data_IF_569721562156
#
_entry.id   IF_569721562156
#
_cell.length_a   1.000
_cell.length_b   1.000
_cell.length_c   1.000
_cell.angle_alpha   90.00
_cell.angle_beta   90.00
_cell.angle_gamma   90.00
#
_symmetry.space_group_name_H-M   'P 1'
#
loop_
_entity.id
_entity.type
_entity.pdbx_description
1 polymer ?
#
# COMPACT_ATOMS: atom_id res chain seq x y z
N UNK A 1 72.27 -70.63 28.51
CA UNK A 1 72.43 -70.89 27.30
C UNK A 1 71.04 -70.36 26.92
N UNK A 2 71.14 -69.82 25.68
CA UNK A 2 69.62 -68.81 24.60
C UNK A 2 68.94 -68.26 25.22
N UNK A 3 68.55 -66.78 25.37
CA UNK A 3 68.56 -66.13 24.21
C UNK A 3 67.42 -66.32 23.28
N UNK A 4 66.08 -65.34 23.57
CA UNK A 4 65.65 -64.65 22.77
C UNK A 4 65.00 -63.21 23.37
N UNK A 5 65.05 -62.06 22.34
CA UNK A 5 64.46 -60.66 22.30
C UNK A 5 63.70 -60.44 21.57
N UNK A 6 62.78 -59.99 22.25
CA UNK A 6 61.81 -58.94 21.44
C UNK A 6 60.76 -57.95 21.99
N UNK A 7 60.99 -56.87 21.94
CA UNK A 7 61.30 -55.60 21.08
C UNK A 7 59.54 -55.33 21.20
N UNK A 8 59.13 -53.63 21.44
CA UNK A 8 58.10 -53.05 21.76
C UNK A 8 56.86 -52.80 21.18
N UNK A 9 55.81 -52.83 21.43
CA UNK A 9 54.45 -51.90 20.62
C UNK A 9 53.81 -51.71 21.63
N UNK A 10 54.01 -50.74 22.48
CA UNK A 10 52.93 -49.45 23.30
C UNK A 10 51.58 -49.27 22.02
N UNK A 11 50.90 -49.62 21.92
CA UNK A 11 49.36 -49.78 21.40
C UNK A 11 48.80 -48.12 21.76
N UNK A 12 49.35 -47.22 21.08
CA UNK A 12 48.47 -45.97 21.08
C UNK A 12 47.43 -45.68 20.71
N UNK A 13 46.23 -46.13 20.94
CA UNK A 13 44.61 -45.91 20.70
C UNK A 13 44.78 -44.52 20.23
N UNK A 14 45.28 -43.82 18.86
CA UNK A 14 44.54 -42.62 18.30
C UNK A 14 43.19 -42.83 18.59
N UNK A 15 42.57 -42.58 19.12
CA UNK A 15 41.25 -41.82 19.35
C UNK A 15 40.59 -40.38 18.14
N UNK A 16 40.57 -41.61 17.14
CA UNK A 16 40.49 -40.00 15.56
C UNK A 16 38.83 -39.84 16.46
N UNK A 17 38.95 -38.63 16.76
CA UNK A 17 37.61 -37.54 17.06
C UNK A 17 37.25 -37.53 15.93
N UNK A 18 36.45 -38.49 15.13
CA UNK A 18 35.70 -37.75 13.94
C UNK A 18 35.07 -36.59 14.53
N UNK A 19 35.37 -35.70 14.77
CA UNK A 19 34.56 -34.23 14.67
C UNK A 19 33.27 -34.23 13.99
N UNK A 20 31.97 -34.92 13.54
CA UNK A 20 30.94 -34.70 13.17
C UNK A 20 30.79 -33.20 13.49
N UNK A 21 31.62 -32.52 13.05
CA UNK A 21 30.47 -31.02 12.93
C UNK A 21 29.45 -31.48 12.24
N UNK A 22 28.46 -31.35 13.36
CA UNK A 22 26.77 -31.27 13.28
C UNK A 22 27.01 -29.77 12.15
N UNK A 23 27.35 -29.95 10.88
CA UNK A 23 26.96 -28.58 10.26
C UNK A 23 25.93 -27.96 10.58
N UNK A 24 25.60 -27.19 11.03
CA UNK A 24 24.23 -26.32 11.79
C UNK A 24 24.07 -25.83 10.04
N UNK A 25 22.65 -26.23 9.33
CA UNK A 25 22.06 -25.60 8.17
C UNK A 25 22.31 -24.24 7.69
N UNK A 26 23.23 -24.36 6.23
CA UNK A 26 23.57 -22.87 6.15
C UNK A 26 22.39 -22.25 6.04
N UNK A 27 22.27 -21.00 7.21
CA UNK A 27 21.34 -19.92 6.91
C UNK A 27 22.07 -18.84 6.05
N UNK A 28 20.83 -18.57 5.12
CA UNK A 28 20.71 -17.69 4.03
C UNK A 28 20.12 -16.46 4.17
N UNK A 29 19.72 -15.05 4.82
CA UNK A 29 19.04 -14.53 4.37
C UNK A 29 19.24 -13.51 3.38
N UNK A 30 17.59 -12.73 3.08
CA UNK A 30 17.96 -12.13 1.65
C UNK A 30 16.37 -11.54 1.46
N UNK A 31 16.37 -10.45 1.33
CA UNK A 31 15.44 -9.28 0.79
C UNK A 31 15.04 -9.56 -0.83
N UNK A 32 14.12 -10.69 -1.63
CA UNK A 32 13.73 -10.44 -2.75
C UNK A 32 12.92 -9.36 -3.29
N UNK A 33 13.78 -9.48 -4.43
CA UNK A 33 13.28 -7.88 -5.19
C UNK A 33 11.63 -8.91 -5.96
N UNK A 34 10.43 -7.69 -6.35
CA UNK A 34 9.21 -7.99 -6.46
C UNK A 34 9.93 -7.94 -8.09
N UNK A 35 9.10 -8.52 -8.51
CA UNK A 35 9.16 -8.64 -10.57
C UNK A 35 8.16 -8.87 -11.31
N UNK A 36 6.87 -9.38 -10.59
CA UNK A 36 5.63 -9.20 -10.81
C UNK A 36 4.57 -9.36 -10.24
N UNK A 37 3.26 -8.94 -10.38
CA UNK A 37 2.37 -8.70 -9.33
C UNK A 37 0.98 -8.91 -10.33
N UNK A 38 0.05 -9.56 -9.60
CA UNK A 38 -1.30 -9.83 -10.42
C UNK A 38 -2.39 -9.35 -9.59
N UNK A 39 -2.74 -8.08 -9.76
CA UNK A 39 -3.93 -7.65 -9.12
C UNK A 39 -5.23 -7.92 -9.34
N UNK A 40 -6.02 -8.37 -8.54
CA UNK A 40 -7.72 -9.12 -8.02
C UNK A 40 -8.48 -7.62 -7.77
N UNK A 41 -9.52 -7.82 -7.52
CA UNK A 41 -10.57 -6.59 -7.45
C UNK A 41 -10.30 -6.67 -6.19
N UNK A 42 -9.97 -7.42 -4.54
CA UNK A 42 -9.14 -7.19 -3.19
C UNK A 42 -8.49 -7.38 -2.72
N UNK A 43 -7.53 -8.26 -4.11
CA UNK A 43 -6.25 -8.26 -2.97
C UNK A 43 -4.79 -8.45 -4.16
N UNK A 44 -3.60 -8.65 -4.04
CA UNK A 44 -2.97 -8.44 -5.39
C UNK A 44 -2.15 -9.98 -4.64
N UNK A 45 -1.80 -10.64 -5.53
CA UNK A 45 -0.47 -11.42 -5.86
C UNK A 45 1.13 -11.35 -6.35
N UNK A 46 1.66 -11.29 -5.16
CA UNK A 46 3.43 -10.65 -5.62
C UNK A 46 4.05 -12.28 -6.05
N UNK A 47 5.00 -11.55 -6.88
CA UNK A 47 5.90 -12.96 -7.46
C UNK A 47 7.14 -12.07 -7.17
N UNK A 48 8.13 -12.87 -6.49
CA UNK A 48 9.45 -12.49 -6.23
C UNK A 48 10.51 -13.62 -6.40
N UNK A 49 11.51 -13.38 -7.06
CA UNK A 49 12.87 -14.22 -7.79
C UNK A 49 14.09 -13.40 -6.87
N UNK A 50 14.73 -15.12 -6.65
CA UNK A 50 15.77 -14.88 -6.08
C UNK A 50 16.77 -16.18 -6.26
N UNK A 51 18.11 -15.40 -6.46
CA UNK A 51 19.08 -16.65 -6.82
C UNK A 51 19.77 -17.04 -5.63
N UNK A 52 20.22 -18.35 -5.10
CA UNK A 52 20.94 -18.55 -3.50
C UNK A 52 22.21 -20.12 -4.00
N UNK A 53 22.87 -19.65 -3.06
CA UNK A 53 24.04 -20.81 -3.44
C UNK A 53 23.28 -21.89 -2.32
N UNK A 54 23.31 -23.21 -2.61
CA UNK A 54 22.73 -24.28 -1.57
C UNK A 54 24.02 -24.69 -1.48
N UNK A 55 24.19 -25.02 -0.04
CA UNK A 55 25.33 -26.73 0.05
C UNK A 55 24.82 -27.99 -0.22
N UNK A 56 25.38 -28.77 -0.26
CA UNK A 56 25.15 -30.71 -0.14
C UNK A 56 24.37 -30.64 1.17
N UNK A 57 23.56 -31.49 0.96
CA UNK A 57 22.76 -31.51 2.83
C UNK A 57 21.30 -30.70 2.84
N UNK A 58 21.21 -30.29 4.16
CA UNK A 58 20.46 -29.15 4.87
C UNK A 58 20.41 -27.63 4.34
N UNK A 59 19.74 -27.20 4.22
CA UNK A 59 19.86 -25.91 4.17
C UNK A 59 18.35 -25.17 4.42
N UNK A 60 18.60 -23.91 5.41
CA UNK A 60 17.21 -23.15 5.49
C UNK A 60 17.62 -21.73 5.14
N UNK A 61 16.62 -21.52 4.11
CA UNK A 61 16.65 -19.86 4.06
C UNK A 61 15.79 -19.73 4.71
N UNK A 62 16.24 -18.04 5.00
CA UNK A 62 15.16 -17.13 5.84
C UNK A 62 14.78 -16.00 4.91
N UNK A 63 13.81 -15.92 4.24
CA UNK A 63 13.30 -14.48 3.47
C UNK A 63 12.48 -13.58 4.78
N UNK A 64 13.01 -12.66 4.99
CA UNK A 64 12.81 -11.58 6.09
C UNK A 64 12.19 -10.43 5.26
N UNK A 65 11.93 -9.60 6.13
CA UNK A 65 11.28 -7.87 5.74
C UNK A 65 9.84 -8.55 4.84
N UNK A 66 9.03 -9.12 5.13
CA UNK A 66 7.39 -9.71 4.36
C UNK A 66 6.35 -8.64 4.86
N UNK A 67 5.43 -8.55 4.29
CA UNK A 67 4.33 -8.02 4.30
C UNK A 67 3.73 -8.94 5.92
N UNK A 68 3.00 -7.81 7.08
CA UNK A 68 1.88 -8.23 7.72
C UNK A 68 0.43 -8.71 6.81
N UNK A 69 0.25 -7.58 6.06
CA UNK A 69 -1.15 -8.04 5.44
C UNK A 69 -0.89 -9.33 4.51
N UNK A 70 0.52 -10.25 4.19
CA UNK A 70 0.56 -11.16 3.50
C UNK A 70 -0.55 -12.45 4.30
N UNK A 71 -1.27 -13.19 3.05
CA UNK A 71 -1.42 -14.44 3.94
C UNK A 71 -0.85 -15.50 3.95
N UNK A 72 -1.19 -16.46 4.87
CA UNK A 72 -0.05 -17.52 5.22
C UNK A 72 -0.38 -18.71 4.45
N UNK A 73 -1.47 -18.93 4.38
CA UNK A 73 -2.16 -19.97 3.44
C UNK A 73 -1.85 -19.72 2.31
N UNK A 74 -1.25 -18.75 1.74
CA UNK A 74 -0.82 -18.16 0.28
C UNK A 74 0.59 -18.64 -0.25
N UNK A 75 0.79 -18.52 0.84
CA UNK A 75 2.80 -18.67 0.08
C UNK A 75 2.81 -20.09 -0.52
N UNK A 76 3.65 -19.77 -1.72
CA UNK A 76 3.98 -21.11 -2.34
C UNK A 76 5.48 -20.48 -2.76
N UNK A 77 6.10 -21.68 -2.72
CA UNK A 77 7.32 -21.79 -3.26
C UNK A 77 7.90 -22.62 -4.74
N UNK A 78 8.52 -22.10 -5.02
CA UNK A 78 8.92 -22.75 -6.64
C UNK A 78 10.42 -22.62 -6.85
N UNK A 79 11.06 -23.96 -7.40
CA UNK A 79 12.26 -23.64 -7.43
C UNK A 79 12.26 -24.07 -8.92
N UNK A 80 12.32 -23.07 -10.38
CA UNK A 80 12.57 -22.86 -11.68
C UNK A 80 13.84 -23.89 -12.39
N UNK A 81 14.77 -23.92 -11.89
CA UNK A 81 15.88 -24.97 -12.03
C UNK A 81 15.24 -26.00 -11.68
N UNK A 82 15.52 -27.13 -12.90
CA UNK A 82 14.89 -29.38 -12.99
C UNK A 82 16.33 -29.08 -11.79
N UNK A 83 16.96 -28.66 -10.21
CA UNK A 83 17.42 -28.58 -10.06
C UNK A 83 17.28 -30.19 -8.84
N UNK A 84 18.00 -31.14 -8.72
CA UNK A 84 17.96 -32.42 -7.42
C UNK A 84 18.01 -31.81 -6.19
N UNK A 85 16.58 -30.83 -6.26
CA UNK A 85 16.77 -29.89 -4.60
C UNK A 85 15.49 -30.56 -4.41
N UNK A 86 14.89 -30.20 -3.31
CA UNK A 86 14.03 -31.02 -2.54
C UNK A 86 13.48 -29.92 -1.65
N UNK A 87 12.27 -29.07 -1.99
CA UNK A 87 11.73 -28.56 -0.63
C UNK A 87 11.24 -29.05 0.52
N UNK A 88 11.46 -29.26 1.35
CA UNK A 88 11.28 -30.20 2.88
C UNK A 88 9.76 -29.74 3.61
N UNK A 89 9.94 -28.47 3.66
CA UNK A 89 9.20 -27.52 4.68
C UNK A 89 8.96 -25.99 4.34
N UNK A 90 8.17 -25.23 4.48
CA UNK A 90 8.11 -23.88 4.08
C UNK A 90 6.95 -23.37 5.28
N UNK A 91 7.41 -22.25 6.38
CA UNK A 91 6.96 -21.90 7.87
C UNK A 91 6.81 -20.45 7.15
N UNK A 92 6.20 -20.06 8.04
CA UNK A 92 5.87 -18.86 7.70
C UNK A 92 5.94 -18.09 9.42
N UNK A 93 6.66 -17.33 9.76
CA UNK A 93 7.03 -16.91 10.95
C UNK A 93 6.47 -15.05 11.17
N UNK A 94 5.78 -14.70 12.57
CA UNK A 94 6.10 -13.56 13.05
C UNK A 94 7.70 -12.91 13.46
N UNK A 95 7.79 -12.44 12.80
CA UNK A 95 9.26 -11.12 13.08
C UNK A 95 8.94 -9.44 13.44
N UNK A 96 9.98 -9.20 13.84
CA UNK A 96 9.79 -7.61 14.05
C UNK A 96 10.95 -6.69 13.62
N UNK A 97 10.46 -5.40 12.35
CA UNK A 97 11.97 -5.11 11.46
C UNK A 97 12.55 -3.95 12.73
N UNK A 98 13.53 -3.95 13.37
CA UNK A 98 13.65 -3.43 14.70
C UNK A 98 14.95 -2.40 13.63
N UNK A 99 15.35 -2.62 13.10
CA UNK A 99 16.78 -1.97 12.79
C UNK A 99 16.25 -0.71 11.48
N UNK A 100 15.61 -0.80 10.60
CA UNK A 100 15.53 0.60 9.89
C UNK A 100 14.35 1.24 10.36
N UNK A 101 13.49 1.10 11.01
CA UNK A 101 12.09 1.98 11.84
C UNK A 101 13.04 2.78 12.42
N UNK A 102 14.14 2.47 13.16
CA UNK A 102 14.46 3.23 14.65
C UNK A 102 15.15 4.73 13.98
N UNK A 103 16.32 4.60 12.85
CA UNK A 103 17.32 5.84 12.26
C UNK A 103 15.80 6.56 11.41
N UNK A 104 14.91 6.26 11.10
CA UNK A 104 13.61 7.00 10.60
C UNK A 104 12.47 7.56 12.05
N UNK A 105 12.31 6.78 13.03
CA UNK A 105 11.84 7.49 14.03
C UNK A 105 12.99 8.39 14.81
N UNK A 106 13.91 8.38 14.48
CA UNK A 106 15.21 9.00 15.16
C UNK A 106 14.99 10.74 14.29
N UNK A 107 14.98 10.08 12.98
CA UNK A 107 14.73 11.27 11.99
C UNK A 107 13.23 12.22 11.85
N UNK A 108 12.40 12.08 12.44
CA UNK A 108 11.16 12.71 12.86
C UNK A 108 11.29 12.73 14.33
N UNK A 109 11.94 11.98 15.10
CA UNK A 109 12.12 13.29 16.85
C UNK A 109 12.30 14.23 16.37
N UNK A 110 14.11 14.10 15.69
CA UNK A 110 14.63 15.57 15.82
C UNK A 110 14.14 16.23 15.02
N UNK A 111 13.29 16.01 14.17
CA UNK A 111 12.58 17.25 13.41
C UNK A 111 11.31 17.76 14.18
N UNK A 112 11.10 16.79 15.14
CA UNK A 112 9.85 17.44 16.12
C UNK A 112 10.57 18.55 16.91
N UNK A 113 11.51 18.40 17.40
CA UNK A 113 12.12 18.78 18.22
C UNK A 113 12.71 20.30 17.67
N UNK A 114 13.04 20.24 16.46
CA UNK A 114 13.55 21.42 15.79
C UNK A 114 11.96 22.28 15.61
N UNK A 115 11.03 21.66 15.09
CA UNK A 115 9.66 22.51 15.05
C UNK A 115 9.51 23.26 16.52
N UNK A 116 9.89 22.28 17.48
CA UNK A 116 9.10 23.08 19.21
C UNK A 116 10.06 23.51 19.29
N UNK A 117 11.12 24.31 19.08
CA UNK A 117 12.26 25.11 19.58
C UNK A 117 11.60 26.47 18.43
N UNK A 118 11.31 25.98 17.16
CA UNK A 118 11.21 27.10 16.51
C UNK A 118 10.17 28.24 17.06
N UNK A 119 8.89 27.34 17.16
CA UNK A 119 7.79 27.71 17.37
C UNK A 119 7.85 28.66 19.06
N UNK A 120 8.89 27.81 20.31
CA UNK A 120 9.09 28.66 21.48
C UNK A 120 9.80 29.82 21.00
N UNK A 121 10.88 29.93 20.19
CA UNK A 121 11.64 30.77 19.24
C UNK A 121 10.37 32.40 19.33
N UNK A 122 9.45 31.90 18.21
CA UNK A 122 8.82 32.99 17.98
C UNK A 122 7.84 33.56 18.87
N UNK A 123 6.97 32.56 19.96
CA UNK A 123 6.20 32.54 21.17
C UNK A 123 7.38 33.72 21.97
N UNK A 124 8.34 33.74 22.18
CA UNK A 124 9.12 34.57 23.13
C UNK A 124 9.59 35.75 21.85
N UNK A 125 9.40 36.06 20.64
CA UNK A 125 9.83 37.25 20.09
C UNK A 125 8.64 38.03 20.42
N UNK A 126 7.24 37.08 20.11
CA UNK A 126 5.93 38.27 20.37
C UNK A 126 5.57 38.25 22.04
N UNK A 127 6.41 37.88 22.91
CA UNK A 127 6.72 38.14 24.54
C UNK A 127 7.17 39.54 24.68
N UNK A 128 8.43 39.33 23.48
CA UNK A 128 9.13 40.39 23.89
C UNK A 128 8.52 41.88 23.26
N UNK A 129 8.00 41.72 22.17
CA UNK A 129 6.70 42.48 21.19
C UNK A 129 5.96 43.18 22.55
N UNK A 130 5.23 42.06 22.69
CA UNK A 130 4.40 42.73 23.51
C UNK A 130 4.49 43.19 24.71
N UNK A 131 5.55 43.07 25.55
CA UNK A 131 6.47 43.69 26.58
C UNK A 131 6.51 45.51 26.10
N UNK A 132 6.66 45.74 24.63
CA UNK A 132 7.65 46.88 24.17
C UNK A 132 6.06 47.49 24.14
N UNK A 133 4.89 46.73 23.52
CA UNK A 133 4.07 47.29 23.22
C UNK A 133 3.44 48.17 24.83
N UNK A 134 3.30 47.30 25.75
CA UNK A 134 2.96 47.67 27.10
C UNK A 134 3.68 49.19 27.53
N UNK A 135 5.27 48.87 27.37
CA UNK A 135 5.77 50.23 27.58
C UNK A 135 5.73 51.23 27.23
N UNK A 136 5.04 51.05 25.36
CA UNK A 136 4.73 52.45 24.80
C UNK A 136 3.58 53.10 24.84
N UNK A 137 2.44 52.17 25.63
CA UNK A 137 1.50 52.55 25.61
C UNK A 137 1.26 53.16 27.34
N UNK A 138 2.20 52.91 28.03
CA UNK A 138 2.75 53.62 29.27
C UNK A 138 2.97 54.84 29.30
N UNK A 139 3.63 55.24 28.13
CA UNK A 139 5.05 55.93 27.88
C UNK A 139 3.99 57.40 27.85
N UNK A 140 4.68 58.21 29.21
CA UNK A 140 4.07 59.82 29.16
C UNK A 140 4.77 60.51 28.79
N UNK A 141 4.93 61.51 27.29
CA UNK A 141 5.80 61.90 26.56
C UNK A 141 6.84 63.18 27.36
N UNK A 142 5.50 63.86 28.26
CA UNK A 142 6.32 65.37 28.72
C UNK A 142 5.67 65.29 30.35
N UNK A 143 6.77 65.66 31.33
CA UNK A 143 6.62 65.71 32.42
C UNK A 143 5.85 66.50 32.87
N UNK A 144 5.24 66.74 33.93
CA UNK A 144 3.58 67.58 34.34
C UNK A 144 4.59 68.84 34.95
N UNK A 145 3.85 69.94 34.42
CA UNK A 145 4.08 71.27 33.89
C UNK A 145 5.15 72.03 32.60
N UNK A 146 5.75 71.16 31.88
CA UNK A 146 6.32 71.32 30.40
C UNK A 146 4.90 72.13 29.71
N UNK A 147 5.52 73.36 28.98
CA UNK A 147 4.81 73.69 28.17
C UNK A 147 5.87 72.86 26.55
N UNK A 148 4.48 72.58 26.01
CA UNK A 148 4.75 71.61 25.02
C UNK A 148 4.05 72.15 24.03
N UNK A 149 4.69 72.40 22.58
CA UNK A 149 4.00 72.75 21.21
C UNK A 149 3.05 71.57 20.65
N UNK A 150 1.85 71.86 19.94
CA UNK A 150 1.01 71.08 18.98
C UNK A 150 2.04 70.54 18.39
N UNK A 151 3.09 71.16 17.80
CA UNK A 151 3.92 69.98 16.32
C UNK A 151 4.90 69.16 17.67
N UNK A 152 5.01 69.18 19.09
CA UNK A 152 6.06 67.75 19.52
C UNK A 152 5.05 66.87 19.88
N UNK A 153 3.54 67.20 20.50
CA UNK A 153 2.89 66.23 20.64
C UNK A 153 2.16 65.26 19.45
N UNK A 154 2.03 66.17 17.98
CA UNK A 154 1.82 65.57 16.77
C UNK A 154 3.29 64.39 16.21
N UNK A 155 4.80 65.02 16.66
CA UNK A 155 4.97 64.04 15.89
C UNK A 155 5.06 63.12 17.41
N UNK A 156 5.13 62.77 18.25
CA UNK A 156 5.06 61.85 19.52
C UNK A 156 3.46 60.73 19.27
N UNK A 157 2.64 61.51 18.84
CA UNK A 157 1.32 60.65 18.46
C UNK A 157 1.93 59.74 17.32
N UNK A 158 2.43 60.55 16.05
CA UNK A 158 2.88 60.01 15.02
C UNK A 158 3.75 58.68 15.15
N UNK A 159 4.94 58.86 16.11
CA UNK A 159 5.73 57.90 16.84
C UNK A 159 5.04 56.68 17.35
N UNK A 160 4.22 56.65 17.95
CA UNK A 160 3.78 55.89 18.77
C UNK A 160 2.77 55.04 17.78
N UNK A 161 1.73 55.52 17.18
CA UNK A 161 1.25 55.27 16.01
C UNK A 161 1.84 53.97 14.92
N UNK A 162 3.01 55.13 14.54
CA UNK A 162 4.16 54.06 13.47
C UNK A 162 4.66 52.79 14.18
N UNK A 163 4.92 52.80 15.93
CA UNK A 163 5.83 51.88 16.21
C UNK A 163 4.48 51.15 16.64
N UNK A 164 3.58 50.91 16.94
CA UNK A 164 2.22 50.21 17.24
C UNK A 164 1.89 49.53 16.18
N UNK A 165 1.79 50.30 15.20
CA UNK A 165 1.42 49.63 13.82
C UNK A 165 2.56 48.75 13.18
N UNK A 166 3.47 48.77 13.55
CA UNK A 166 4.58 48.13 12.95
C UNK A 166 4.77 46.98 13.80
N UNK A 167 4.78 46.74 15.38
CA UNK A 167 4.95 46.12 16.05
C UNK A 167 3.42 44.94 16.23
N UNK A 168 2.53 45.52 15.94
CA UNK A 168 1.12 44.67 15.67
C UNK A 168 1.34 43.40 14.02
N UNK A 169 2.17 44.36 13.27
CA UNK A 169 2.13 43.83 11.90
C UNK A 169 3.31 42.46 12.25
N UNK A 170 4.34 42.75 12.64
CA UNK A 170 5.38 41.58 13.36
C UNK A 170 4.63 40.77 14.32
N UNK A 171 3.54 40.79 15.14
CA UNK A 171 3.04 40.01 15.63
C UNK A 171 2.15 39.17 14.83
N UNK A 172 1.34 39.60 14.01
CA UNK A 172 0.87 39.06 12.87
C UNK A 172 1.68 37.54 12.39
N UNK A 173 2.60 38.03 11.83
CA UNK A 173 3.88 37.47 11.07
C UNK A 173 4.03 36.59 11.10
N UNK A 174 4.51 36.95 12.73
CA UNK A 174 4.71 35.67 14.06
C UNK A 174 3.92 34.53 14.01
N UNK A 175 2.93 35.18 14.72
CA UNK A 175 1.62 34.16 14.87
C UNK A 175 1.65 33.40 13.31
N UNK A 176 1.32 33.99 12.25
CA UNK A 176 1.23 32.93 11.07
C UNK A 176 2.05 31.83 10.63
N UNK A 177 3.59 32.48 10.88
CA UNK A 177 4.70 31.12 11.14
C UNK A 177 4.19 30.18 12.44
N UNK A 178 4.03 30.62 13.53
CA UNK A 178 3.72 29.67 15.03
C UNK A 178 2.04 28.64 13.98
N UNK A 179 1.28 29.32 13.53
CA UNK A 179 0.29 28.25 12.54
C UNK A 179 0.86 27.27 11.66
N UNK A 180 1.10 27.77 10.91
CA UNK A 180 2.13 26.66 9.97
C UNK A 180 3.07 25.57 10.99
N UNK A 181 3.97 25.90 11.91
CA UNK A 181 4.63 25.14 12.12
C UNK A 181 3.76 24.25 13.20
N UNK A 182 2.51 24.82 13.55
CA UNK A 182 1.87 23.87 14.79
C UNK A 182 1.16 23.13 13.92
N UNK A 183 0.64 23.33 12.48
CA UNK A 183 -0.13 22.42 11.40
C UNK A 183 0.93 20.98 10.51
N UNK A 184 2.70 21.57 10.50
CA UNK A 184 3.26 20.49 10.47
C UNK A 184 3.63 19.72 11.96
N UNK A 185 3.92 20.41 13.00
CA UNK A 185 3.89 19.38 14.05
C UNK A 185 2.72 17.98 14.20
N UNK A 186 1.35 18.77 13.94
CA UNK A 186 0.55 17.78 14.08
C UNK A 186 0.64 16.43 12.89
N UNK A 187 1.12 16.64 11.96
CA UNK A 187 1.38 16.41 10.68
C UNK A 187 2.53 14.89 10.84
N UNK A 188 3.45 15.71 11.73
CA UNK A 188 4.77 15.02 12.04
C UNK A 188 4.72 13.91 13.26
N UNK A 189 3.40 14.57 14.73
CA UNK A 189 2.80 13.39 15.51
C UNK A 189 2.10 12.71 15.14
N UNK A 190 1.61 13.10 13.67
CA UNK A 190 0.91 11.59 12.98
C UNK A 190 1.40 10.75 12.55
N UNK A 191 2.33 11.18 11.92
CA UNK A 191 3.20 10.18 10.96
C UNK A 191 3.75 9.29 12.37
N UNK A 192 4.54 9.71 13.35
CA UNK A 192 5.20 8.94 14.13
C UNK A 192 4.47 8.30 15.12
N UNK A 193 3.02 8.80 15.56
CA UNK A 193 1.97 8.11 16.02
C UNK A 193 1.54 6.51 14.99
N UNK A 194 1.21 6.57 13.09
CA UNK A 194 1.08 5.50 12.39
C UNK A 194 2.36 4.57 12.91
N UNK A 195 3.75 5.27 12.91
CA UNK A 195 5.23 4.27 12.77
C UNK A 195 4.87 4.34 13.97
N UNK A 196 4.33 4.34 15.28
CA UNK A 196 4.57 3.85 16.44
C UNK A 196 3.63 2.70 17.09
N UNK A 197 2.73 3.08 16.39
CA UNK A 197 1.42 2.15 16.29
C UNK A 197 1.45 0.41 15.48
N UNK A 198 1.99 1.13 14.20
CA UNK A 198 2.98 -0.57 13.71
C UNK A 198 4.49 -0.50 15.01
N UNK A 199 4.12 -1.47 15.91
CA UNK A 199 5.02 -2.57 15.94
C UNK A 199 4.68 -3.34 14.82
N UNK A 200 6.02 -2.56 13.68
CA UNK A 200 6.51 -3.49 12.38
C UNK A 200 6.61 -4.68 12.61
N UNK A 201 5.48 -5.77 13.07
CA UNK A 201 5.11 -7.02 12.71
C UNK A 201 5.66 -7.41 11.21
N UNK A 202 6.50 -8.29 10.74
CA UNK A 202 6.47 -8.72 9.65
C UNK A 202 6.54 -9.89 9.17
N UNK A 203 6.92 -10.56 8.40
CA UNK A 203 6.83 -12.31 8.41
C UNK A 203 7.96 -12.56 7.63
N UNK A 204 8.62 -13.37 8.48
CA UNK A 204 9.75 -13.91 7.91
C UNK A 204 9.56 -15.43 7.23
N UNK A 205 9.63 -16.00 5.83
CA UNK A 205 9.36 -17.10 5.79
C UNK A 205 10.55 -17.82 5.84
N UNK A 206 10.40 -18.91 6.42
CA UNK A 206 11.54 -19.94 6.64
C UNK A 206 11.76 -21.20 5.29
N UNK A 207 12.21 -21.54 5.07
CA UNK A 207 12.00 -22.74 3.54
C UNK A 207 13.25 -23.84 4.05
N UNK A 208 12.63 -25.15 4.30
CA UNK A 208 13.79 -26.17 4.55
C UNK A 208 14.10 -26.81 3.34
N UNK A 209 15.17 -26.95 2.84
CA UNK A 209 15.53 -27.63 1.49
C UNK A 209 16.73 -28.55 1.85
N UNK A 210 16.56 -29.92 0.87
CA UNK A 210 17.42 -30.49 0.89
C UNK A 210 18.20 -30.54 -0.46
N UNK A 211 19.45 -30.63 -0.77
CA UNK A 211 20.25 -30.31 -1.99
C UNK A 211 21.36 -31.56 -1.95
N UNK A 212 21.16 -32.40 -3.34
CA UNK A 212 22.75 -33.73 -3.16
C UNK A 212 24.05 -33.00 -3.82
N UNK A 213 23.77 -31.75 -4.18
CA UNK A 213 25.40 -30.89 -4.54
C UNK A 213 25.29 -29.50 -4.07
N UNK A 214 26.87 -29.07 -3.56
CA UNK A 214 26.89 -27.89 -3.82
C UNK A 214 26.20 -27.07 -5.28
N UNK A 215 25.21 -26.01 -5.24
CA UNK A 215 24.85 -25.23 -6.68
C UNK A 215 24.13 -23.74 -5.91
N UNK A 216 23.93 -23.29 -7.52
CA UNK A 216 23.25 -21.99 -7.39
C UNK A 216 21.92 -22.70 -7.98
N UNK A 217 20.74 -22.32 -6.81
CA UNK A 217 19.06 -22.39 -7.36
C UNK A 217 18.49 -20.74 -7.64
N UNK A 218 17.70 -20.60 -8.54
CA UNK A 218 16.62 -19.91 -8.75
C UNK A 218 15.22 -20.53 -8.10
N UNK A 219 14.68 -19.60 -7.04
CA UNK A 219 13.84 -19.54 -6.25
C UNK A 219 12.41 -18.59 -6.61
N UNK A 220 11.96 -19.03 -6.73
CA UNK A 220 10.20 -18.31 -7.44
C UNK A 220 9.58 -18.31 -5.71
N UNK A 221 8.89 -17.18 -5.44
CA UNK A 221 8.31 -16.99 -4.26
C UNK A 221 7.37 -16.49 -4.91
N UNK A 222 5.35 -16.95 -3.99
CA UNK A 222 4.33 -16.11 -4.57
C UNK A 222 3.71 -16.30 -3.44
N UNK A 223 3.03 -14.82 -2.97
CA UNK A 223 1.89 -14.93 -1.93
C UNK A 223 1.18 -14.11 -2.17
N UNK A 224 0.00 -13.81 -1.50
CA UNK A 224 -1.27 -12.78 -1.58
C UNK A 224 -1.01 -12.20 -0.71
N UNK A 225 -1.21 -10.68 -0.87
CA UNK A 225 -1.49 -9.67 0.17
C UNK A 225 -3.09 -9.23 0.15
N UNK A 226 -3.31 -9.19 1.54
CA UNK A 226 -4.60 -8.19 1.40
C UNK A 226 -4.16 -6.63 1.48
N UNK A 227 -4.89 -5.49 1.63
CA UNK A 227 -5.49 -4.12 1.11
C UNK A 227 -4.47 -3.38 -0.13
N UNK A 228 -4.68 -4.58 -1.02
CA UNK A 228 -4.34 -4.24 -2.66
C UNK A 228 -5.63 -4.42 -3.53
N UNK A 229 -6.10 -3.68 -4.40
CA UNK A 229 -7.35 -4.01 -4.78
C UNK A 229 -7.36 -3.16 -6.16
N UNK A 230 -7.79 -3.05 -7.11
CA UNK A 230 -8.24 -2.23 -8.29
C UNK A 230 -9.66 -2.44 -8.55
N UNK A 231 -10.27 -1.29 -9.35
CA UNK A 231 -12.04 -1.26 -9.81
C UNK A 231 -12.04 -0.66 -11.09
N UNK A 232 -12.81 -1.19 -12.12
CA UNK A 232 -12.91 -0.47 -13.32
C UNK A 232 -13.33 0.92 -13.07
N UNK A 233 -13.16 1.78 -14.21
CA UNK A 233 -13.49 3.47 -14.15
C UNK A 233 -13.71 3.26 -16.19
N UNK A 234 -15.10 3.90 -15.74
CA UNK A 234 -15.00 3.81 -17.35
C UNK A 234 -14.99 5.21 -17.77
N UNK A 235 -14.78 6.06 -18.51
CA UNK A 235 -14.76 7.38 -19.14
C UNK A 235 -15.51 7.20 -20.90
N UNK A 236 -16.40 7.73 -21.06
CA UNK A 236 -17.69 7.65 -21.89
C UNK A 236 -17.83 8.70 -22.73
N UNK A 237 -17.23 9.61 -24.26
CA UNK A 237 -17.33 10.19 -24.41
C UNK A 237 -18.70 10.29 -26.26
N UNK A 238 -19.29 10.69 -26.29
CA UNK A 238 -20.42 10.61 -27.12
C UNK A 238 -20.26 11.62 -28.16
N UNK A 239 -19.80 11.44 -29.68
CA UNK A 239 -19.79 13.12 -30.23
C UNK A 239 -21.28 12.77 -31.17
N UNK A 240 -22.10 13.79 -30.75
CA UNK A 240 -23.13 14.26 -31.61
C UNK A 240 -23.61 14.56 -33.10
N UNK A 241 -22.05 15.03 -33.56
CA UNK A 241 -21.86 15.64 -34.63
C UNK A 241 -21.62 14.29 -36.01
N UNK A 242 -20.58 13.68 -35.29
CA UNK A 242 -20.16 12.45 -35.92
C UNK A 242 -20.78 11.27 -36.09
N UNK A 243 -21.31 11.14 -35.13
CA UNK A 243 -22.08 9.75 -34.45
C UNK A 243 -21.25 8.73 -33.67
N UNK A 244 -20.21 9.19 -33.13
CA UNK A 244 -18.88 8.12 -32.63
C UNK A 244 -18.82 8.50 -31.01
N UNK A 245 -18.84 7.12 -30.14
CA UNK A 245 -18.98 7.11 -29.50
C UNK A 245 -17.44 6.21 -28.97
N UNK A 246 -16.35 7.23 -28.18
CA UNK A 246 -15.33 6.88 -27.42
C UNK A 246 -15.84 6.26 -25.92
N UNK A 247 -14.96 4.96 -25.79
CA UNK A 247 -14.95 4.16 -24.32
C UNK A 247 -13.34 3.78 -23.87
N UNK A 248 -13.29 4.48 -23.00
CA UNK A 248 -11.79 4.50 -22.41
C UNK A 248 -11.99 3.88 -20.84
N UNK A 249 -11.87 2.47 -20.51
CA UNK A 249 -11.38 1.91 -19.35
C UNK A 249 -10.20 2.20 -18.56
N UNK A 250 -10.17 2.78 -17.34
CA UNK A 250 -9.35 2.49 -16.58
C UNK A 250 -9.13 1.94 -15.49
N UNK A 251 -8.42 0.88 -15.39
CA UNK A 251 -8.19 0.16 -13.35
C UNK A 251 -7.76 1.31 -12.13
N UNK A 252 -8.33 2.26 -11.36
CA UNK A 252 -8.54 2.45 -10.64
C UNK A 252 -7.57 1.67 -9.29
N UNK A 253 -6.35 1.83 -9.01
CA UNK A 253 -5.45 0.72 -8.03
C UNK A 253 -5.42 1.87 -6.86
N UNK A 254 -5.43 0.65 -5.81
CA UNK A 254 -5.02 1.38 -4.58
C UNK A 254 -4.67 0.59 -3.73
N UNK A 255 -3.74 0.63 -2.82
CA UNK A 255 -2.94 -0.18 -2.16
C UNK A 255 -2.15 0.59 -0.46
N UNK A 256 -2.28 -0.30 0.13
CA UNK A 256 -1.74 0.16 1.47
C UNK A 256 -1.04 -1.77 2.00
N UNK A 257 -0.48 -1.97 1.56
CA UNK A 257 0.28 -3.40 1.68
C UNK A 257 1.57 -2.88 2.48
N UNK A 258 1.98 -1.98 2.53
CA UNK A 258 3.22 -1.79 3.36
C UNK A 258 4.79 -2.10 2.45
N UNK A 259 4.26 -2.78 1.26
CA UNK A 259 5.50 -3.18 -0.09
C UNK A 259 4.95 -1.57 -1.02
N UNK A 260 5.93 -0.77 -1.41
CA UNK A 260 6.13 0.05 -2.40
C UNK A 260 6.59 -1.04 -3.75
N UNK A 261 5.77 -1.01 -4.36
CA UNK A 261 5.97 -1.95 -6.32
C UNK A 261 6.75 -0.75 -7.09
N UNK A 262 8.22 -0.79 -7.46
CA UNK A 262 8.93 -0.28 -7.96
C UNK A 262 9.53 -1.12 -9.25
N UNK A 263 8.92 -0.58 -10.14
CA UNK A 263 9.47 -1.28 -11.87
C UNK A 263 8.78 -2.93 -11.48
N UNK A 264 7.87 -2.75 -11.13
CA UNK A 264 6.86 -3.98 -11.26
C UNK A 264 6.12 -4.23 -12.51
N UNK A 265 6.13 -4.97 -13.11
CA UNK A 265 5.38 -5.66 -13.92
C UNK A 265 3.97 -6.54 -13.53
N UNK A 266 2.45 -5.03 -14.06
CA UNK A 266 1.80 -4.95 -13.29
C UNK A 266 0.43 -5.92 -14.17
N UNK A 267 0.13 -7.18 -13.84
CA UNK A 267 -1.31 -7.48 -14.42
C UNK A 267 -2.47 -7.69 -13.66
N UNK A 268 -3.54 -7.51 -14.61
CA UNK A 268 -4.68 -6.94 -13.52
C UNK A 268 -5.72 -8.28 -14.16
N UNK A 269 -6.23 -8.92 -13.15
CA UNK A 269 -7.09 -9.72 -13.15
C UNK A 269 -8.42 -9.54 -12.71
N UNK A 270 -9.78 -10.10 -13.20
CA UNK A 270 -10.68 -9.85 -13.00
C UNK A 270 -11.33 -11.27 -11.84
N UNK A 271 -10.30 -12.35 -11.90
CA UNK A 271 -10.42 -13.27 -10.94
C UNK A 271 -10.88 -12.72 -9.75
N UNK A 272 -10.67 -13.64 -8.56
CA UNK A 272 -11.01 -13.70 -7.30
C UNK A 272 -10.35 -15.04 -7.13
N UNK A 273 -9.24 -15.44 -6.31
CA UNK A 273 -7.99 -16.19 -6.36
C UNK A 273 -8.59 -16.45 -5.10
N UNK A 274 -9.19 -18.02 -4.90
CA UNK A 274 -9.52 -18.86 -3.70
C UNK A 274 -8.44 -19.28 -2.88
N UNK A 275 -8.01 -19.30 -1.86
CA UNK A 275 -6.49 -20.00 -1.32
C UNK A 275 -7.49 -20.39 -0.23
N UNK A 276 -6.63 -21.64 0.70
CA UNK A 276 -6.85 -22.38 2.15
C UNK A 276 -7.77 -23.57 1.74
N UNK A 277 -8.37 -24.28 2.78
CA UNK A 277 -9.14 -25.67 2.52
C UNK A 277 -10.39 -25.38 1.50
N UNK A 278 -10.95 -26.64 0.97
CA UNK A 278 -12.07 -26.87 -0.08
C UNK A 278 -12.87 -26.31 0.66
N UNK A 279 -14.11 -25.48 0.32
CA UNK A 279 -15.52 -25.33 1.11
C UNK A 279 -16.19 -26.53 1.55
N UNK A 280 -16.92 -26.41 2.51
CA UNK A 280 -17.78 -27.66 2.77
C UNK A 280 -19.31 -27.32 1.86
N UNK A 281 -19.54 -28.42 1.36
CA UNK A 281 -20.41 -28.63 0.28
C UNK A 281 -21.57 -29.19 1.08
N UNK A 282 -22.43 -28.06 1.30
CA UNK A 282 -23.96 -28.44 2.17
C UNK A 282 -24.89 -28.93 1.08
N UNK A 283 -25.07 -30.26 1.10
CA UNK A 283 -26.00 -31.27 0.33
C UNK A 283 -27.41 -30.81 0.33
N UNK A 284 -27.39 -29.87 -1.10
CA UNK A 284 -29.13 -29.77 -1.07
C UNK A 284 -29.58 -30.59 -1.32
N UNK A 285 -30.90 -30.88 -0.26
CA UNK A 285 -31.38 -32.33 0.06
C UNK A 285 -32.55 -31.84 -1.10
N UNK A 286 -33.62 -32.43 -2.14
CA UNK A 286 -34.44 -31.80 -2.57
C UNK A 286 -35.25 -32.91 -2.11
N UNK A 287 -36.45 -32.16 -1.07
CA UNK A 287 -37.69 -33.21 -0.93
C UNK A 287 -39.14 -32.85 -1.50
N UNK A 288 -39.72 -33.41 -1.59
CA UNK A 288 -41.24 -32.93 -2.31
C UNK A 288 -41.54 -31.96 -0.87
N UNK A 289 -41.59 -30.85 -1.07
CA UNK A 289 -42.54 -29.72 -0.65
C UNK A 289 -43.42 -30.49 0.20
N UNK A 290 -43.59 -30.80 1.60
CA UNK A 290 -44.79 -31.16 2.35
C UNK A 290 -45.36 -30.01 3.25
N UNK A 291 -46.27 -29.29 2.17
CA UNK A 291 -46.66 -28.22 2.84
C UNK A 291 -47.12 -28.52 4.41
N UNK A 292 -46.96 -27.46 5.39
CA UNK A 292 -47.60 -27.42 6.77
C UNK A 292 -49.17 -27.10 6.72
N UNK A 293 -49.79 -27.69 7.44
CA UNK A 293 -50.95 -28.07 7.18
C UNK A 293 -52.05 -26.31 8.08
N UNK A 294 -51.91 -25.71 6.97
CA UNK A 294 -52.02 -24.58 6.92
C UNK A 294 -53.51 -24.51 7.01
N UNK A 295 -54.35 -24.19 8.13
CA UNK A 295 -55.45 -23.02 8.49
C UNK A 295 -56.22 -22.17 8.23
N UNK A 296 -56.19 -22.18 6.64
CA UNK A 296 -56.61 -20.86 6.13
C UNK A 296 -57.15 -21.02 5.20
N UNK A 297 -58.78 -20.55 5.25
CA UNK A 297 -59.87 -20.41 4.05
C UNK A 297 -59.27 -19.19 2.79
N UNK A 298 -59.53 -20.29 1.94
CA UNK A 298 -59.23 -19.41 0.91
C UNK A 298 -60.07 -18.68 0.01
N UNK A 299 -59.82 -17.30 -0.61
CA UNK A 299 -60.19 -16.20 -1.82
C UNK A 299 -59.50 -16.24 -2.71
N UNK A 300 -60.01 -16.57 -3.60
CA UNK A 300 -59.66 -16.25 -5.30
C UNK A 300 -59.70 -15.06 -5.34
N UNK A 301 -58.66 -14.18 -6.28
CA UNK A 301 -58.31 -14.46 -8.13
C UNK A 301 -56.95 -13.48 -7.82
N UNK A 302 -55.98 -13.60 -9.16
CA UNK A 302 -56.24 -13.18 -10.40
C UNK A 302 -54.84 -13.65 -11.29
N UNK A 303 -55.40 -14.34 -11.91
CA UNK A 303 -53.77 -13.95 -13.25
C UNK A 303 -53.48 -12.93 -14.44
N UNK A 304 -52.15 -12.36 -14.66
CA UNK A 304 -51.76 -12.38 -15.69
C UNK A 304 -50.23 -12.50 -16.04
N UNK A 305 -50.83 -13.20 -17.15
CA UNK A 305 -49.26 -13.73 -18.13
C UNK A 305 -48.71 -12.39 -18.96
N UNK A 306 -47.51 -12.55 -18.75
CA UNK A 306 -46.09 -12.57 -19.77
C UNK A 306 -45.64 -11.09 -20.63
N UNK A 307 -44.91 -11.53 -20.23
CA UNK A 307 -43.59 -10.72 -21.85
C UNK A 307 -42.42 -11.10 -21.41
N UNK A 308 -41.93 -11.75 -22.54
CA UNK A 308 -40.00 -12.12 -22.94
C UNK A 308 -40.06 -11.83 -24.50
N UNK A 309 -38.55 -11.75 -24.74
CA UNK A 309 -37.70 -12.37 -25.74
C UNK A 309 -37.83 -10.64 -26.34
N UNK A 310 -36.41 -10.44 -27.11
CA UNK A 310 -35.40 -11.19 -27.56
C UNK A 310 -34.51 -9.98 -28.19
N UNK A 311 -32.64 -9.80 -27.89
CA UNK A 311 -32.24 -9.16 -28.40
C UNK A 311 -31.44 -9.86 -29.39
N UNK A 312 -30.84 -9.44 -30.31
CA UNK A 312 -30.09 -9.67 -31.55
C UNK A 312 -28.91 -8.81 -31.88
N UNK A 313 -27.74 -9.38 -31.85
CA UNK A 313 -26.24 -9.42 -32.00
C UNK A 313 -26.11 -9.05 -33.81
N UNK A 314 -24.60 -8.26 -33.73
CA UNK A 314 -24.26 -8.11 -35.02
C UNK A 314 -23.12 -7.67 -35.04
N UNK A 315 -22.15 -8.88 -35.17
CA UNK A 315 -20.20 -8.61 -35.72
C UNK A 315 -19.65 -7.33 -36.38
N UNK A 316 -18.71 -6.68 -36.53
CA UNK A 316 -17.82 -6.53 -37.20
C UNK A 316 -16.45 -6.01 -37.00
N UNK A 317 -15.26 -6.02 -37.79
CA UNK A 317 -14.11 -5.78 -37.29
C UNK A 317 -13.22 -5.11 -38.53
N UNK A 318 -12.33 -5.02 -38.65
CA UNK A 318 -11.41 -4.28 -37.58
C UNK A 318 -10.69 -2.90 -37.98
N UNK A 319 -9.95 -2.31 -36.78
CA UNK A 319 -9.65 -0.86 -37.08
C UNK A 319 -8.33 -1.13 -36.75
N UNK A 320 -7.10 0.17 -37.33
CA UNK A 320 -5.85 0.53 -37.55
C UNK A 320 -5.09 0.17 -35.73
N UNK A 321 -4.01 0.15 -35.69
CA UNK A 321 -2.86 0.17 -34.50
C UNK A 321 -2.89 1.61 -33.55
N UNK A 322 -3.14 1.54 -32.07
CA UNK A 322 -2.16 2.17 -31.44
C UNK A 322 -1.78 0.69 -30.10
N UNK A 323 -0.63 0.48 -30.07
CA UNK A 323 -0.34 -0.91 -29.27
C UNK A 323 -0.95 -0.81 -26.95
N UNK A 324 -1.92 -1.57 -27.21
CA UNK A 324 -2.57 -2.01 -26.50
C UNK A 324 -1.92 -2.90 -25.75
N UNK A 325 -2.49 -3.31 -24.17
CA UNK A 325 -2.72 -4.09 -23.47
C UNK A 325 -2.32 -5.47 -24.02
N UNK A 326 -2.24 -6.64 -23.86
CA UNK A 326 -2.11 -7.95 -24.50
C UNK A 326 -3.49 -8.41 -23.43
N UNK A 327 -4.99 -8.69 -23.98
CA UNK A 327 -6.14 -9.16 -23.00
C UNK A 327 -5.90 -10.81 -23.19
N UNK A 328 -5.81 -11.61 -22.61
CA UNK A 328 -6.39 -13.06 -22.41
C UNK A 328 -7.11 -13.49 -21.59
N UNK A 329 -7.90 -14.22 -22.44
CA UNK A 329 -9.25 -14.61 -21.73
C UNK A 329 -8.85 -16.03 -21.09
N UNK A 330 -9.19 -15.76 -19.77
CA UNK A 330 -8.98 -17.59 -19.27
C UNK A 330 -10.77 -18.04 -19.19
N UNK A 331 -11.08 -19.36 -18.70
CA UNK A 331 -12.56 -19.70 -18.78
C UNK A 331 -13.21 -18.83 -18.25
N UNK A 332 -13.10 -18.18 -16.99
CA UNK A 332 -14.48 -17.66 -16.02
C UNK A 332 -13.48 -16.02 -15.53
N UNK A 333 -12.23 -15.53 -16.20
CA UNK A 333 -11.65 -14.49 -15.63
C UNK A 333 -11.16 -13.70 -17.19
N UNK A 334 -10.47 -12.21 -17.01
CA UNK A 334 -9.87 -11.77 -18.05
C UNK A 334 -8.80 -10.93 -17.06
N UNK A 335 -7.57 -11.18 -18.06
CA UNK A 335 -5.97 -10.78 -17.31
C UNK A 335 -6.06 -9.75 -18.52
N UNK A 336 -5.10 -8.87 -18.07
CA UNK A 336 -4.84 -7.17 -18.41
C UNK A 336 -3.36 -7.06 -17.79
N UNK A 337 -2.78 -7.59 -19.27
CA UNK A 337 -1.11 -7.43 -18.98
C UNK A 337 -0.62 -5.74 -19.43
N UNK A 338 -0.53 -5.17 -18.62
CA UNK A 338 -0.10 -3.56 -18.27
C UNK A 338 1.19 -3.45 -19.35
N UNK A 339 1.48 -2.70 -20.26
CA UNK A 339 2.68 -2.67 -20.88
C UNK A 339 3.78 -1.84 -20.07
N UNK A 340 5.09 -2.35 -19.89
CA UNK A 340 5.66 -1.54 -19.24
C UNK A 340 6.28 -1.66 -17.43
N UNK A 341 7.11 -0.85 -17.37
CA UNK A 341 7.00 -1.27 -15.88
C UNK A 341 6.08 -0.08 -14.97
N UNK A 342 5.91 -0.04 -13.93
CA UNK A 342 4.56 0.92 -13.03
C UNK A 342 5.45 0.74 -11.78
N UNK A 343 5.28 2.17 -11.35
CA UNK A 343 5.26 2.25 -9.91
C UNK A 343 4.17 2.79 -9.35
N UNK A 344 4.30 1.69 -7.71
CA UNK A 344 3.14 1.89 -7.35
C UNK A 344 3.11 2.29 -6.18
N UNK A 345 3.19 3.49 -5.09
CA UNK A 345 3.43 3.39 -3.35
C UNK A 345 2.40 2.80 -2.82
N UNK A 346 2.70 2.35 -1.37
CA UNK A 346 1.42 2.16 -0.27
C UNK A 346 1.02 3.28 0.29
N UNK A 347 0.67 3.84 -0.48
CA UNK A 347 0.10 5.22 0.13
C UNK A 347 -1.53 5.35 0.05
N UNK A 348 -2.26 4.10 -0.13
CA UNK A 348 -3.90 4.00 0.34
C UNK A 348 -4.26 5.18 -1.38
N UNK A 349 -3.99 5.59 -1.98
CA UNK A 349 -4.17 6.91 -2.96
C UNK A 349 -4.61 6.02 -3.77
N UNK A 350 -5.56 6.55 -4.69
CA UNK A 350 -6.16 5.84 -6.08
C UNK A 350 -4.98 6.05 -7.29
N UNK A 351 -4.55 4.93 -8.12
CA UNK A 351 -3.61 5.25 -8.85
C UNK A 351 -4.72 4.94 -10.32
N UNK A 352 -4.79 5.44 -11.68
CA UNK A 352 -5.39 5.25 -12.84
C UNK A 352 -4.72 5.40 -13.77
N UNK A 353 -4.64 3.45 -14.02
CA UNK A 353 -3.95 3.01 -15.24
C UNK A 353 -5.12 2.80 -16.50
N UNK A 354 -4.83 2.88 -17.79
CA UNK A 354 -5.41 2.59 -18.74
C UNK A 354 -5.36 1.28 -19.41
N UNK A 355 -6.73 0.69 -19.06
CA UNK A 355 -6.03 -0.94 -19.28
C UNK A 355 -7.10 -1.25 -20.89
N UNK A 356 -8.05 -0.80 -21.09
CA UNK A 356 -8.63 -0.59 -22.93
C UNK A 356 -9.35 0.36 -23.19
N UNK A 357 -9.55 0.58 -24.53
CA UNK A 357 -10.36 1.81 -25.58
C UNK A 357 -10.83 1.13 -26.17
N UNK A 358 -12.00 1.60 -27.27
CA UNK A 358 -12.85 1.36 -27.91
C UNK A 358 -13.33 2.22 -28.81
N UNK A 359 -13.02 2.87 -30.07
CA UNK A 359 -14.18 3.93 -30.69
C UNK A 359 -15.32 3.20 -31.07
N UNK A 360 -16.86 3.16 -31.38
CA UNK A 360 -17.85 2.97 -32.21
C UNK A 360 -18.21 3.71 -32.75
N UNK A 361 -19.11 3.78 -33.44
CA UNK A 361 -20.31 4.21 -34.16
C UNK A 361 -21.58 4.00 -33.91
N UNK A 362 -22.32 4.74 -33.09
CA UNK A 362 -23.68 4.61 -32.50
C UNK A 362 -24.49 5.64 -32.90
N UNK A 363 -26.03 5.40 -32.71
CA UNK A 363 -27.10 5.89 -33.12
C UNK A 363 -27.56 6.15 -31.70
N UNK A 364 -27.49 7.96 -31.60
CA UNK A 364 -28.01 9.18 -30.52
C UNK A 364 -29.29 9.43 -31.03
N UNK A 365 -30.05 8.92 -29.54
CA UNK A 365 -31.42 8.96 -29.23
C UNK A 365 -31.67 10.41 -28.32
N UNK A 366 -32.52 11.30 -28.40
CA UNK A 366 -32.74 12.29 -27.85
C UNK A 366 -33.60 12.21 -27.43
N UNK A 367 -33.51 12.49 -25.57
CA UNK A 367 -34.53 12.27 -24.29
C UNK A 367 -34.86 13.30 -23.85
N UNK A 368 -35.86 14.38 -23.67
CA UNK A 368 -36.08 15.35 -23.29
C UNK A 368 -37.51 14.89 -22.05
N UNK A 369 -36.66 14.85 -20.90
CA UNK A 369 -37.44 15.09 -19.29
C UNK A 369 -37.80 16.37 -18.74
N UNK A 370 -39.04 16.62 -18.49
CA UNK A 370 -39.31 18.04 -17.61
C UNK A 370 -38.79 17.96 -16.78
N UNK A 371 -37.35 19.16 -15.86
CA UNK A 371 -37.16 18.72 -14.96
C UNK A 371 -37.81 19.80 -13.96
N UNK A 372 -38.62 19.62 -12.84
CA UNK A 372 -39.20 20.33 -11.99
C UNK A 372 -38.33 21.49 -11.17
N UNK A 373 -38.68 22.42 -12.18
CA UNK A 373 -37.69 24.02 -11.54
C UNK A 373 -38.45 25.12 -10.39
N UNK A 374 -38.13 25.14 -9.84
CA UNK A 374 -38.24 26.12 -8.52
C UNK A 374 -38.78 27.41 -9.41
N UNK A 375 -38.13 27.88 -10.21
CA UNK A 375 -38.31 29.10 -10.90
C UNK A 375 -39.52 28.56 -11.74
N UNK A 376 -39.90 28.06 -12.37
CA UNK A 376 -40.90 28.11 -13.17
C UNK A 376 -42.70 28.05 -12.68
N UNK A 377 -42.73 29.51 -12.88
CA UNK A 377 -44.08 30.27 -12.24
C UNK A 377 -45.25 30.09 -13.23
N UNK A 378 -45.97 29.36 -13.47
CA UNK A 378 -47.11 29.79 -14.53
C UNK A 378 -47.98 31.04 -14.55
#
# INVERSE_FOLDING_TARGET
>A
MNRTIFSAAILIFSFVFLSNAWASPAEIESVPKIQNIVLYPDSAMIKKETVFMVKKGENIIRISGLTVNLTDESVQVNIKDKAAVRISDVKVEKTYLQKTMQDKIQKLQSRLESINELIKEHSNEISAINSSIEFLKKTVPFPQNQKVTQSEVEGHAKFIEKSLSASYDRTAKLENKIKKLNEEKRAVENELKTLSSSRDESKTIVINLLSNADREINLGLSYIVANAGWSPQYDVRADSATGKIDIVCFAVITQSTGEDWKNANIEISTARPSYGPPPELSAWYVDIYKPRPSSYKYKKAVKSEDLMMAEKVFEAAPEQQFEEPKIKAEATSFSFIIPGKVNIPSDNQPHRILIASSSKEAKLDYYAAPKLSRHAHL
#
